data_IF_955627977694
#
_entry.id   IF_955627977694
#
_cell.length_a   1.000
_cell.length_b   1.000
_cell.length_c   1.000
_cell.angle_alpha   90.00
_cell.angle_beta   90.00
_cell.angle_gamma   90.00
#
_symmetry.space_group_name_H-M   'P 1'
#
loop_
_entity.id
_entity.type
_entity.pdbx_description
1 polymer ?
#
# COMPACT_ATOMS: atom_id res chain seq x y z
N UNK A 1 2.80 7.60 -18.53
CA UNK A 1 2.58 7.53 -17.01
C UNK A 1 4.34 7.33 -15.98
N UNK A 2 4.35 8.68 -15.05
CA UNK A 2 5.87 8.05 -13.86
C UNK A 2 5.23 6.97 -13.35
N UNK A 3 5.45 6.28 -13.35
CA UNK A 3 5.15 4.95 -12.42
C UNK A 3 6.67 4.91 -11.00
N UNK A 4 6.00 4.50 -9.76
CA UNK A 4 7.53 3.90 -8.80
C UNK A 4 6.90 3.19 -7.18
N UNK A 5 7.87 2.70 -7.03
CA UNK A 5 7.03 1.35 -5.72
C UNK A 5 8.28 1.94 -5.18
N UNK A 6 7.90 1.91 -3.39
CA UNK A 6 8.72 2.30 -2.60
C UNK A 6 9.46 0.69 -2.27
N UNK A 7 11.10 0.69 -2.13
CA UNK A 7 11.46 -0.54 -1.50
C UNK A 7 10.55 -1.48 -0.43
N UNK A 8 10.35 -2.60 -0.73
CA UNK A 8 9.78 -3.15 0.69
C UNK A 8 10.61 -3.25 2.06
N UNK A 9 11.47 -2.73 2.16
CA UNK A 9 12.18 -2.26 3.50
C UNK A 9 11.97 -0.93 3.90
N UNK A 10 11.44 -0.24 2.88
CA UNK A 10 11.47 1.69 3.77
C UNK A 10 9.49 1.42 3.59
N UNK A 11 8.75 0.32 3.32
CA UNK A 11 7.05 0.47 3.02
C UNK A 11 6.93 0.23 4.45
N UNK A 12 6.21 1.31 5.43
CA UNK A 12 5.89 1.31 6.09
C UNK A 12 4.12 2.19 6.72
N UNK A 13 3.08 1.37 7.22
CA UNK A 13 2.18 2.02 6.71
C UNK A 13 1.27 2.34 8.44
N UNK A 14 2.47 2.11 9.86
CA UNK A 14 2.55 2.82 11.36
C UNK A 14 2.13 4.23 11.23
N UNK A 15 1.70 4.74 12.32
CA UNK A 15 1.79 5.93 12.39
C UNK A 15 3.57 6.54 12.77
N UNK A 16 3.73 7.62 11.87
CA UNK A 16 5.30 8.01 11.89
C UNK A 16 5.55 8.49 12.94
N UNK A 17 6.41 7.67 14.32
CA UNK A 17 6.76 7.83 15.42
C UNK A 17 8.40 8.55 15.27
N UNK A 18 8.89 9.85 15.57
CA UNK A 18 10.22 9.92 15.36
C UNK A 18 10.93 10.21 16.77
N UNK A 19 10.29 9.97 17.91
CA UNK A 19 10.82 10.18 19.38
C UNK A 19 9.79 9.01 19.86
N UNK A 20 10.72 9.09 21.19
CA UNK A 20 10.23 8.24 22.14
C UNK A 20 8.63 9.01 22.88
N UNK A 21 7.83 7.77 22.90
CA UNK A 21 5.99 9.12 23.60
C UNK A 21 6.47 8.92 25.11
N UNK A 22 5.70 9.88 25.67
CA UNK A 22 5.91 10.44 26.98
C UNK A 22 5.79 9.27 27.98
N UNK A 23 5.12 8.46 27.60
CA UNK A 23 5.18 7.40 28.49
C UNK A 23 5.99 6.13 28.39
N UNK A 24 7.14 6.14 27.58
CA UNK A 24 7.91 5.43 27.08
C UNK A 24 8.94 4.84 28.29
N UNK A 25 9.35 5.39 29.48
CA UNK A 25 10.49 4.65 30.21
C UNK A 25 9.24 3.97 31.53
N UNK A 26 7.89 3.97 31.24
CA UNK A 26 6.85 3.27 32.30
C UNK A 26 6.60 1.93 31.65
N UNK A 27 6.81 1.70 30.17
CA UNK A 27 6.54 0.69 29.61
C UNK A 27 7.11 -0.26 29.74
N UNK A 28 6.93 -1.74 29.89
CA UNK A 28 7.55 -3.18 29.87
C UNK A 28 8.53 -3.42 29.10
N UNK A 29 9.23 -3.98 29.19
CA UNK A 29 10.24 -4.18 28.20
C UNK A 29 10.04 -4.70 26.75
N UNK A 30 9.12 -5.44 26.61
CA UNK A 30 8.28 -5.76 25.37
C UNK A 30 7.80 -4.95 24.86
N UNK A 31 6.70 -4.03 25.40
CA UNK A 31 6.28 -2.81 24.27
C UNK A 31 7.66 -1.75 24.09
N UNK A 32 8.98 -1.25 25.13
CA UNK A 32 9.69 -0.57 24.80
C UNK A 32 10.69 -1.46 23.55
N UNK A 33 10.71 -2.55 23.63
CA UNK A 33 11.33 -2.97 22.14
C UNK A 33 10.20 -2.56 21.03
N UNK A 34 8.80 -3.04 21.15
CA UNK A 34 7.78 -2.70 19.74
C UNK A 34 8.16 -0.98 19.35
N UNK A 35 8.27 -0.12 20.28
CA UNK A 35 8.24 0.70 19.87
C UNK A 35 9.84 1.04 19.43
N UNK A 36 10.44 0.66 19.52
CA UNK A 36 11.81 0.87 18.67
C UNK A 36 12.15 0.66 17.72
N UNK A 37 11.09 -0.84 17.55
CA UNK A 37 11.48 -0.98 15.93
C UNK A 37 10.43 0.10 15.23
N UNK A 38 9.16 0.29 15.81
CA UNK A 38 8.44 1.38 15.05
C UNK A 38 9.15 2.80 14.88
N UNK A 39 9.97 2.63 15.53
CA UNK A 39 10.91 3.96 15.30
C UNK A 39 11.27 4.29 14.15
N UNK A 40 12.87 3.39 14.36
CA UNK A 40 13.30 2.50 13.00
C UNK A 40 13.14 2.31 11.87
N UNK A 41 11.85 1.72 11.48
CA UNK A 41 11.06 1.67 10.93
C UNK A 41 10.62 3.04 10.06
N UNK A 42 9.92 4.10 10.79
CA UNK A 42 9.65 5.62 10.62
C UNK A 42 10.53 6.52 10.40
N UNK A 43 11.72 6.32 10.87
CA UNK A 43 12.89 6.97 10.41
C UNK A 43 13.48 7.05 9.18
N UNK A 44 13.39 5.47 8.85
CA UNK A 44 13.80 4.82 7.80
C UNK A 44 13.04 4.94 6.59
N UNK A 45 11.61 5.60 6.71
CA UNK A 45 10.50 6.32 5.67
C UNK A 45 10.52 7.37 5.26
N UNK A 46 10.66 8.09 6.65
CA UNK A 46 10.80 9.43 6.32
C UNK A 46 12.15 10.20 5.68
N UNK A 47 13.37 9.34 5.92
CA UNK A 47 14.48 9.76 5.22
C UNK A 47 14.31 9.40 4.00
N UNK A 48 13.63 8.62 3.37
CA UNK A 48 13.42 7.84 2.28
C UNK A 48 12.68 9.23 1.54
N UNK A 49 12.30 9.57 2.30
CA UNK A 49 10.53 10.64 1.67
C UNK A 49 11.60 12.03 1.41
N UNK A 50 12.56 12.27 2.52
CA UNK A 50 13.27 13.64 2.55
C UNK A 50 14.43 13.27 0.64
N UNK A 51 14.87 11.92 0.97
CA UNK A 51 15.59 12.08 -0.61
C UNK A 51 15.07 12.04 -1.65
N UNK A 52 13.88 11.52 -1.44
CA UNK A 52 12.93 11.68 -3.15
C UNK A 52 12.53 13.00 -3.17
N UNK A 53 12.21 13.60 -2.17
CA UNK A 53 11.59 15.43 -2.64
C UNK A 53 13.16 15.96 -3.07
N UNK A 54 13.95 15.76 -2.53
CA UNK A 54 14.99 16.18 -2.64
C UNK A 54 15.81 15.89 -4.32
N UNK A 55 15.70 14.59 -4.71
CA UNK A 55 16.13 14.21 -6.08
C UNK A 55 14.86 14.35 -7.14
N UNK A 56 13.93 13.88 -7.10
CA UNK A 56 12.65 14.18 -7.95
C UNK A 56 11.29 13.93 -6.68
N UNK A 57 11.15 15.68 -7.23
CA UNK A 57 9.48 15.95 -5.90
C UNK A 57 8.41 14.87 -6.44
N UNK A 58 8.81 14.94 -7.85
CA UNK A 58 7.31 14.37 -9.17
C UNK A 58 7.07 13.00 -8.41
N UNK A 59 8.25 11.89 -7.84
CA UNK A 59 7.85 10.91 -7.67
C UNK A 59 7.28 10.81 -6.62
N UNK A 60 7.80 11.60 -5.50
CA UNK A 60 7.28 11.43 -3.96
C UNK A 60 5.44 12.33 -4.26
N UNK A 61 5.00 12.98 -5.57
CA UNK A 61 4.09 13.04 -5.56
C UNK A 61 3.23 11.37 -6.37
N UNK A 62 3.94 10.70 -6.65
CA UNK A 62 3.24 9.30 -7.58
C UNK A 62 2.98 8.61 -6.17
N UNK A 63 3.89 8.59 -5.30
CA UNK A 63 3.66 7.97 -4.18
C UNK A 63 2.69 8.02 -3.03
N UNK A 64 2.42 9.42 -3.02
CA UNK A 64 1.09 9.41 -2.49
C UNK A 64 0.06 9.90 -3.06
N UNK A 65 -0.03 8.97 -4.64
CA UNK A 65 -1.40 9.06 -4.98
C UNK A 65 -2.36 8.25 -4.88
N UNK A 66 -3.80 8.84 -4.51
CA UNK A 66 -4.72 8.01 -3.83
C UNK A 66 -4.83 6.22 -5.20
N UNK A 67 -5.14 5.20 -4.08
CA UNK A 67 -5.07 4.19 -5.44
C UNK A 67 -4.15 3.73 -6.25
N UNK A 68 -2.73 4.54 -6.15
CA UNK A 68 -1.74 4.60 -6.61
C UNK A 68 -1.47 2.87 -6.99
N UNK A 69 -1.00 2.08 -6.11
CA UNK A 69 -1.11 0.65 -6.06
C UNK A 69 -2.15 0.27 -6.81
N UNK A 70 -3.25 0.21 -6.95
CA UNK A 70 -4.41 -0.42 -7.40
C UNK A 70 -4.90 0.04 -8.86
N UNK A 71 -3.83 1.06 -9.44
CA UNK A 71 -3.77 1.36 -10.46
C UNK A 71 -2.41 1.16 -11.67
N UNK A 72 -1.61 0.61 -10.70
CA UNK A 72 -0.67 0.20 -11.37
C UNK A 72 0.07 -1.17 -11.22
N UNK A 73 -0.61 -1.65 -10.42
CA UNK A 73 -0.58 -3.41 -10.12
C UNK A 73 -0.57 -4.25 -11.35
N UNK A 74 -2.39 -4.14 -11.56
CA UNK A 74 -2.93 -5.08 -12.86
C UNK A 74 -1.54 -5.17 -13.75
N UNK A 75 -1.14 -3.90 -14.16
CA UNK A 75 -0.31 -3.49 -15.50
C UNK A 75 0.92 -4.02 -15.34
N UNK A 76 1.53 -3.87 -14.22
CA UNK A 76 3.35 -4.60 -13.26
C UNK A 76 3.18 -5.74 -13.62
N UNK A 77 1.84 -7.05 -13.29
CA UNK A 77 1.48 -8.30 -13.43
C UNK A 77 1.48 -8.69 -14.20
N UNK A 78 0.94 -8.24 -15.44
CA UNK A 78 0.20 -8.87 -16.47
C UNK A 78 1.57 -9.28 -17.65
N UNK A 79 2.64 -8.85 -17.46
CA UNK A 79 4.11 -9.37 -17.99
C UNK A 79 4.13 -10.74 -17.13
N UNK A 80 4.09 -11.14 -16.39
CA UNK A 80 4.35 -12.63 -15.56
C UNK A 80 3.35 -13.39 -15.61
N UNK A 81 2.38 -13.29 -15.78
CA UNK A 81 0.87 -14.05 -15.99
C UNK A 81 1.71 -16.29 -15.89
N UNK A 82 2.59 -15.69 -16.75
CA UNK A 82 2.60 -17.73 -17.01
C UNK A 82 3.49 -18.28 -15.68
N UNK A 83 4.11 -17.60 -14.92
CA UNK A 83 4.66 -17.85 -13.43
C UNK A 83 4.24 -17.62 -12.57
N UNK A 84 2.84 -17.87 -12.04
CA UNK A 84 2.29 -17.53 -10.74
C UNK A 84 1.89 -16.86 -10.37
N UNK A 85 1.70 -15.48 -11.42
CA UNK A 85 1.27 -14.39 -11.24
C UNK A 85 -0.68 -14.29 -11.89
N UNK A 86 -1.10 -15.13 -12.35
CA UNK A 86 -2.51 -15.15 -12.89
C UNK A 86 -3.32 -14.97 -11.89
N UNK A 87 -2.81 -15.55 -10.02
CA UNK A 87 -3.95 -15.11 -9.30
C UNK A 87 -3.54 -13.90 -8.73
N UNK A 88 -2.57 -13.15 -8.87
CA UNK A 88 -2.35 -12.05 -8.13
C UNK A 88 -2.82 -10.76 -9.44
N UNK A 89 -3.02 -11.10 -10.62
CA UNK A 89 -4.11 -10.38 -11.48
C UNK A 89 -4.92 -10.87 -11.52
N UNK A 90 -5.90 -11.77 -11.04
CA UNK A 90 -7.34 -11.85 -10.67
C UNK A 90 -7.55 -10.73 -9.90
N UNK A 91 -6.82 -11.27 -8.52
CA UNK A 91 -6.87 -10.65 -7.34
C UNK A 91 -7.00 -8.42 -7.13
N UNK A 92 -6.00 -8.36 -8.15
CA UNK A 92 -5.92 -6.68 -8.64
C UNK A 92 -6.95 -6.24 -10.00
N UNK A 93 -7.33 -7.20 -10.58
CA UNK A 93 -8.64 -6.88 -11.24
C UNK A 93 -9.67 -6.71 -10.67
N UNK A 94 -10.74 -7.57 -9.55
CA UNK A 94 -11.26 -7.68 -8.43
C UNK A 94 -11.22 -6.19 -7.72
N UNK A 95 -10.09 -6.02 -7.24
CA UNK A 95 -9.72 -4.53 -6.43
C UNK A 95 -10.07 -3.50 -7.18
N UNK A 96 -9.91 -3.55 -8.72
CA UNK A 96 -9.98 -2.12 -9.48
C UNK A 96 -11.58 -2.06 -9.55
N UNK A 97 -12.02 -2.76 -10.19
CA UNK A 97 -13.59 -3.30 -10.25
C UNK A 97 -14.30 -2.41 -9.14
N UNK A 98 -14.05 -3.49 -7.70
CA UNK A 98 -14.11 -2.86 -6.02
C UNK A 98 -14.32 -1.39 -6.21
N UNK A 99 -12.93 -1.01 -6.21
CA UNK A 99 -12.99 0.65 -6.28
C UNK A 99 -12.85 1.24 -7.28
N UNK A 100 -13.26 1.24 -8.30
CA UNK A 100 -13.18 1.81 -9.39
C UNK A 100 -13.91 3.35 -9.23
N UNK A 101 -15.45 2.84 -8.75
CA UNK A 101 -15.92 4.32 -7.94
C UNK A 101 -15.51 5.65 -7.06
N UNK A 102 -14.55 4.94 -6.16
CA UNK A 102 -13.54 5.64 -5.34
C UNK A 102 -12.17 6.15 -5.98
N UNK A 103 -11.90 5.78 -7.17
CA UNK A 103 -10.73 6.31 -8.23
C UNK A 103 -10.77 7.44 -9.21
N UNK A 104 -12.13 7.95 -9.17
CA UNK A 104 -13.01 9.54 -9.60
C UNK A 104 -12.63 9.45 -11.14
N UNK A 105 -13.10 8.45 -11.52
CA UNK A 105 -12.80 8.01 -13.57
C UNK A 105 -14.15 8.45 -13.56
N UNK A 106 -14.41 9.46 -14.92
CA UNK A 106 -15.47 9.69 -15.64
C UNK A 106 -16.43 8.42 -16.08
N UNK A 107 -15.97 7.79 -16.25
CA UNK A 107 -15.96 6.40 -16.96
C UNK A 107 -16.58 5.28 -16.08
N UNK A 108 -17.45 4.65 -16.71
CA UNK A 108 -18.37 3.87 -15.85
C UNK A 108 -17.01 2.30 -15.75
N UNK A 109 -17.21 1.23 -14.99
CA UNK A 109 -15.84 0.18 -14.72
C UNK A 109 -16.08 -0.75 -15.98
N UNK A 110 -14.78 -0.45 -16.44
CA UNK A 110 -15.04 -1.31 -17.83
C UNK A 110 -14.83 -2.84 -17.63
N UNK A 111 -14.66 -3.46 -15.99
CA UNK A 111 -14.62 -4.49 -15.99
C UNK A 111 -15.80 -4.67 -15.24
N UNK A 112 -16.55 -6.03 -15.12
CA UNK A 112 -17.62 -6.79 -14.67
C UNK A 112 -17.68 -7.88 -13.87
N UNK A 113 -16.57 -8.19 -13.15
CA UNK A 113 -16.90 -9.95 -12.57
C UNK A 113 -18.17 -10.41 -11.96
N UNK A 114 -18.41 -11.47 -12.25
CA UNK A 114 -19.64 -12.38 -11.37
C UNK A 114 -19.31 -12.69 -10.27
N UNK A 115 -20.06 -13.01 -9.33
CA UNK A 115 -19.90 -13.49 -8.19
C UNK A 115 -19.13 -14.55 -8.14
N UNK A 116 -19.57 -15.38 -9.10
CA UNK A 116 -19.11 -16.53 -8.88
C UNK A 116 -17.28 -16.72 -9.31
N UNK A 117 -17.12 -15.70 -10.39
CA UNK A 117 -15.34 -15.51 -10.81
C UNK A 117 -14.54 -15.12 -9.85
N UNK A 118 -15.69 -14.28 -8.61
CA UNK A 118 -15.00 -13.55 -7.43
C UNK A 118 -14.94 -14.65 -6.79
N UNK A 119 -15.97 -15.68 -6.47
CA UNK A 119 -16.18 -16.93 -5.23
C UNK A 119 -14.50 -18.04 -5.74
N UNK A 120 -14.82 -18.60 -7.07
CA UNK A 120 -13.49 -19.04 -7.67
C UNK A 120 -12.32 -18.81 -7.21
N UNK A 121 -12.32 -17.90 -6.95
CA UNK A 121 -10.84 -17.20 -6.79
C UNK A 121 -10.47 -17.27 -5.61
N UNK A 122 -11.36 -16.78 -4.40
CA UNK A 122 -11.29 -16.97 -3.15
C UNK A 122 -11.06 -18.38 -2.72
N UNK A 123 -11.87 -19.62 -3.29
CA UNK A 123 -12.31 -20.71 -3.07
C UNK A 123 -10.97 -21.85 -3.62
N UNK A 124 -10.11 -21.41 -4.52
CA UNK A 124 -8.89 -22.01 -5.34
C UNK A 124 -7.83 -21.33 -4.98
N UNK A 125 -7.53 -20.03 -4.13
CA UNK A 125 -6.50 -19.48 -4.24
C UNK A 125 -6.46 -18.69 -2.56
N UNK A 126 -7.28 -18.99 -1.63
CA UNK A 126 -7.87 -18.36 -0.61
C UNK A 126 -6.90 -17.86 0.34
N UNK A 127 -5.24 -18.42 0.85
CA UNK A 127 -4.59 -17.92 1.34
C UNK A 127 -3.52 -17.07 0.50
N UNK A 128 -3.27 -16.97 -0.62
CA UNK A 128 -2.98 -15.95 -1.70
C UNK A 128 -3.78 -14.89 -1.53
N UNK A 129 -5.20 -15.44 -1.79
CA UNK A 129 -6.41 -14.08 -1.51
C UNK A 129 -6.25 -13.28 -0.40
N UNK A 130 -5.86 -13.82 0.74
CA UNK A 130 -6.02 -13.70 2.42
C UNK A 130 -4.50 -12.69 2.40
N UNK A 131 -3.47 -12.66 1.33
CA UNK A 131 -2.31 -12.21 1.83
C UNK A 131 -2.74 -10.99 0.69
N UNK A 132 -3.64 -10.68 -0.68
CA UNK A 132 -3.50 -9.87 -1.30
C UNK A 132 -4.44 -8.80 -0.80
N UNK A 133 -5.75 -9.24 -0.08
CA UNK A 133 -6.45 -8.96 0.37
C UNK A 133 -5.88 -7.96 1.66
N UNK A 134 -4.65 -8.31 2.41
CA UNK A 134 -4.15 -7.66 3.49
C UNK A 134 -2.48 -6.91 2.77
N UNK A 135 -2.49 -6.90 1.82
CA UNK A 135 -1.37 -6.51 1.18
C UNK A 135 -2.06 -5.10 0.74
N UNK A 136 -3.62 -4.85 0.12
CA UNK A 136 -4.49 -3.74 -0.31
C UNK A 136 -4.71 -3.21 0.63
N UNK A 137 -5.24 -4.15 2.09
CA UNK A 137 -6.34 -3.07 3.31
C UNK A 137 -5.36 -2.51 3.87
N UNK A 138 -3.91 -2.87 4.18
CA UNK A 138 -2.63 -1.63 4.68
C UNK A 138 -2.48 -0.85 3.71
N UNK A 139 -2.65 -0.81 2.82
CA UNK A 139 -2.66 0.59 1.58
C UNK A 139 -3.91 1.52 2.10
N UNK A 140 -4.96 1.14 2.50
CA UNK A 140 -6.84 1.67 2.03
C UNK A 140 -6.72 2.63 3.37
N UNK A 141 -5.95 2.73 4.42
CA UNK A 141 -6.08 3.68 5.69
C UNK A 141 -5.23 5.19 5.47
N UNK A 142 -4.12 5.49 4.72
CA UNK A 142 -3.87 6.60 4.37
C UNK A 142 -4.69 7.14 3.65
N UNK A 143 -5.92 7.69 3.71
CA UNK A 143 -6.91 8.55 2.79
C UNK A 143 -6.92 9.78 4.48
N UNK A 144 -6.03 9.83 4.94
CA UNK A 144 -6.17 11.06 5.40
C UNK A 144 -4.93 11.64 6.49
N UNK A 145 -5.06 12.68 6.26
CA UNK A 145 -3.62 13.66 7.38
C UNK A 145 -2.26 13.52 7.16
N UNK A 146 -2.01 13.50 5.62
CA UNK A 146 -0.83 14.24 5.35
C UNK A 146 -0.35 15.96 5.50
N UNK A 147 -1.63 16.39 6.14
CA UNK A 147 -1.60 17.89 6.70
C UNK A 147 -0.82 17.83 7.94
N UNK A 148 0.30 18.37 7.98
CA UNK A 148 0.68 19.02 9.41
C UNK A 148 1.90 18.79 9.78
N UNK A 149 2.71 19.87 9.83
CA UNK A 149 4.24 19.57 10.16
C UNK A 149 5.35 20.06 8.95
N UNK A 150 4.85 20.82 7.95
CA UNK A 150 6.25 21.55 7.41
C UNK A 150 5.74 23.06 7.51
N UNK A 151 6.39 23.59 8.59
CA UNK A 151 6.90 24.73 8.24
C UNK A 151 8.56 24.54 9.16
#
# INVERSE_FOLDING_TARGET
MLQGRPPKLVHYDGEIILRNPENFDDLDAQEKSRIRECIGKSMLFYIHQLRIKNMCPILLEVFGYPYGETRTDPISIMGNTWDNDIIRLRGGLIMLERYWESMGFDIPCPIHLKEEEIHDCIEEEGEIWNSIQNFWGQGCQSGGQGEHYIS
#
